data_IF_558662482097
#
_entry.id   IF_558662482097
#
_cell.length_a   1.000
_cell.length_b   1.000
_cell.length_c   1.000
_cell.angle_alpha   90.00
_cell.angle_beta   90.00
_cell.angle_gamma   90.00
#
_symmetry.space_group_name_H-M   'P 1'
#
loop_
_entity.id
_entity.type
_entity.pdbx_description
1 polymer ?
#
# COMPACT_ATOMS: atom_id res chain seq x y z
N UNK A 1 3.13 23.48 18.61
CA UNK A 1 3.08 21.92 19.53
C UNK A 1 3.29 21.08 18.01
N UNK A 2 4.45 19.77 17.75
CA UNK A 2 4.41 18.98 16.73
C UNK A 2 3.19 17.94 17.52
N UNK A 3 2.89 16.98 16.65
CA UNK A 3 1.72 16.12 17.41
C UNK A 3 3.06 14.84 17.89
N UNK A 4 3.18 14.21 18.95
CA UNK A 4 3.97 13.19 19.15
C UNK A 4 3.74 12.19 18.67
N UNK A 5 4.16 10.86 17.54
CA UNK A 5 3.38 9.78 17.63
C UNK A 5 4.16 8.90 18.29
N UNK A 6 3.39 8.39 19.21
CA UNK A 6 3.87 6.88 20.52
C UNK A 6 3.41 5.62 19.63
N UNK A 7 4.15 4.67 19.72
CA UNK A 7 3.99 3.08 19.14
C UNK A 7 3.84 2.28 20.59
N UNK A 8 2.67 1.60 20.80
CA UNK A 8 3.15 1.08 21.92
C UNK A 8 2.26 -0.65 22.13
N UNK A 9 2.85 -1.35 22.57
CA UNK A 9 2.10 -3.06 22.30
C UNK A 9 0.41 -2.73 22.80
N UNK A 10 0.12 -3.95 22.16
CA UNK A 10 -1.13 -4.45 22.77
C UNK A 10 -0.62 -5.71 23.33
N UNK A 11 -1.21 -5.85 24.60
CA UNK A 11 -0.52 -6.76 25.92
C UNK A 11 -2.32 -7.83 25.46
N UNK A 12 -1.30 -8.82 25.86
CA UNK A 12 -1.75 -10.34 25.45
C UNK A 12 -3.80 -10.20 26.00
N UNK A 13 -3.60 -9.36 27.06
CA UNK A 13 -5.39 -9.26 27.91
C UNK A 13 -6.23 -8.04 26.93
N UNK A 14 -5.34 -7.53 26.02
CA UNK A 14 -5.94 -6.28 25.14
C UNK A 14 -5.57 -4.92 25.51
N UNK A 15 -4.94 -4.87 26.47
CA UNK A 15 -4.56 -3.85 27.42
C UNK A 15 -3.64 -2.79 26.58
N UNK A 16 -3.55 -1.53 26.45
CA UNK A 16 -2.76 -0.86 26.03
C UNK A 16 -1.94 0.08 27.45
N UNK A 17 -0.82 0.02 27.05
CA UNK A 17 -0.49 1.08 28.10
C UNK A 17 0.33 2.66 27.59
N UNK A 18 -0.47 3.56 28.10
CA UNK A 18 -0.46 5.20 27.57
C UNK A 18 0.93 5.03 28.59
N UNK A 19 1.71 5.99 27.30
CA UNK A 19 3.11 6.65 27.80
C UNK A 19 2.42 7.23 29.60
N UNK A 20 3.46 7.59 30.24
CA UNK A 20 3.50 8.33 31.84
C UNK A 20 3.13 9.84 31.90
N UNK A 21 3.43 10.14 30.63
CA UNK A 21 3.49 11.69 30.24
C UNK A 21 2.44 12.31 29.42
N UNK A 22 1.35 11.52 29.22
CA UNK A 22 0.27 11.82 28.57
C UNK A 22 -0.90 12.12 30.25
N UNK A 23 -1.51 13.23 29.80
CA UNK A 23 -2.37 13.82 30.63
C UNK A 23 -3.89 13.24 30.84
N UNK A 24 -4.55 13.02 31.76
CA UNK A 24 -5.36 12.36 31.69
C UNK A 24 -6.82 12.93 31.34
N UNK A 25 -7.68 12.58 30.41
CA UNK A 25 -8.41 13.82 29.61
C UNK A 25 -7.65 14.15 28.53
N UNK A 26 -6.71 14.07 27.96
CA UNK A 26 -6.51 14.24 26.34
C UNK A 26 -6.65 13.35 25.49
N UNK A 27 -7.28 14.08 24.08
CA UNK A 27 -7.68 12.83 23.03
C UNK A 27 -6.73 12.07 22.15
N UNK A 28 -6.16 11.09 22.34
CA UNK A 28 -5.59 10.26 21.51
C UNK A 28 -6.21 8.90 20.55
N UNK A 29 -5.18 9.46 19.22
CA UNK A 29 -6.09 8.24 17.92
C UNK A 29 -5.02 6.98 18.32
N UNK A 30 -6.02 6.02 18.38
CA UNK A 30 -5.37 4.82 18.35
C UNK A 30 -5.30 3.86 17.09
N UNK A 31 -4.52 3.93 16.81
CA UNK A 31 -4.02 3.11 15.63
C UNK A 31 -3.67 1.78 15.28
N UNK A 32 -4.23 0.69 15.41
CA UNK A 32 -3.91 -0.92 15.53
C UNK A 32 -2.88 -1.06 14.29
N UNK A 33 -1.99 -1.37 14.31
CA UNK A 33 -1.04 -1.45 13.13
C UNK A 33 -1.02 -3.22 13.11
N UNK A 34 -1.23 -4.19 12.17
CA UNK A 34 -1.47 -5.67 11.96
C UNK A 34 0.24 -5.81 12.29
N UNK A 35 0.14 -6.87 12.94
CA UNK A 35 2.07 -7.36 13.75
C UNK A 35 2.55 -7.69 11.83
N UNK A 36 3.98 -7.72 12.19
CA UNK A 36 4.48 -8.07 10.83
C UNK A 36 4.39 -9.96 10.37
N UNK A 37 4.36 -10.19 11.34
CA UNK A 37 4.04 -11.62 11.44
C UNK A 37 2.49 -11.73 11.05
N UNK A 38 1.36 -11.64 11.34
CA UNK A 38 0.54 -11.62 10.61
C UNK A 38 0.04 -11.23 9.32
N UNK A 39 1.14 -9.94 9.17
CA UNK A 39 1.22 -9.68 7.47
C UNK A 39 1.39 -10.43 6.62
N UNK A 40 2.90 -11.07 7.00
CA UNK A 40 3.75 -12.16 6.42
C UNK A 40 2.98 -13.49 6.35
N UNK A 41 2.18 -13.84 7.16
CA UNK A 41 0.91 -14.84 7.05
C UNK A 41 0.09 -14.71 5.79
N UNK A 42 -0.39 -13.62 5.93
CA UNK A 42 -1.52 -12.93 4.88
C UNK A 42 -0.80 -13.63 3.14
N UNK A 43 -1.76 -14.14 2.65
CA UNK A 43 -1.02 -15.08 1.66
C UNK A 43 -1.53 -14.16 0.18
N UNK A 44 -2.55 -13.40 0.37
CA UNK A 44 -3.39 -12.87 -0.69
C UNK A 44 -2.21 -11.49 -0.39
N UNK A 45 -1.92 -10.90 0.48
CA UNK A 45 -1.11 -9.61 0.77
C UNK A 45 0.44 -10.00 -0.16
N UNK A 46 0.47 -11.21 0.16
CA UNK A 46 2.16 -12.08 -0.65
C UNK A 46 2.28 -11.65 -1.98
N UNK A 47 1.14 -12.35 -2.11
CA UNK A 47 0.67 -12.55 -4.03
C UNK A 47 0.35 -10.86 -4.82
N UNK A 48 -0.18 -10.30 -4.11
CA UNK A 48 -0.33 -9.54 -4.42
C UNK A 48 1.01 -8.42 -4.38
N UNK A 49 1.79 -8.56 -3.46
CA UNK A 49 3.43 -7.83 -3.32
C UNK A 49 4.10 -8.48 -4.63
N UNK A 50 4.32 -9.71 -4.42
CA UNK A 50 5.17 -10.50 -5.62
C UNK A 50 4.70 -9.71 -7.40
N UNK A 51 3.60 -9.82 -7.78
CA UNK A 51 3.17 -9.13 -8.87
C UNK A 51 3.43 -8.14 -8.70
N UNK A 52 3.01 -7.23 -8.44
CA UNK A 52 3.42 -5.38 -8.15
C UNK A 52 5.08 -5.22 -8.56
N UNK A 53 5.87 -6.36 -7.34
CA UNK A 53 7.60 -6.28 -7.69
C UNK A 53 7.56 -6.62 -8.81
N UNK A 54 7.00 -8.30 -9.59
CA UNK A 54 7.36 -8.21 -10.69
C UNK A 54 6.68 -7.51 -11.65
N UNK A 55 6.18 -6.93 -12.13
CA UNK A 55 5.22 -5.54 -12.93
C UNK A 55 6.86 -4.64 -12.93
N UNK A 56 6.70 -3.71 -11.71
CA UNK A 56 8.25 -2.87 -11.89
C UNK A 56 9.41 -3.75 -12.51
N UNK A 57 9.97 -4.88 -12.31
CA UNK A 57 10.85 -5.46 -12.74
C UNK A 57 10.68 -5.61 -13.98
N UNK A 58 9.48 -5.86 -14.54
CA UNK A 58 9.68 -6.06 -15.87
C UNK A 58 9.26 -4.58 -16.94
N UNK A 59 9.01 -3.75 -16.05
CA UNK A 59 8.87 -2.15 -16.65
C UNK A 59 10.18 -1.89 -16.78
N UNK A 60 11.24 -1.92 -15.47
CA UNK A 60 12.82 -1.49 -15.58
C UNK A 60 13.66 -2.44 -16.80
N UNK A 61 13.40 -3.44 -17.08
CA UNK A 61 13.86 -4.24 -17.95
C UNK A 61 13.24 -4.29 -19.68
N UNK A 62 12.11 -3.60 -19.49
CA UNK A 62 11.72 -3.36 -21.21
C UNK A 62 12.55 -2.55 -21.67
N UNK A 63 12.80 -3.55 -23.19
CA UNK A 63 13.91 -3.12 -24.43
C UNK A 63 13.31 -1.89 -24.91
N UNK A 64 12.31 -0.64 -24.55
CA UNK A 64 12.34 0.38 -25.04
C UNK A 64 11.68 1.37 -23.48
N UNK A 65 12.27 2.59 -23.82
CA UNK A 65 11.75 3.19 -22.72
C UNK A 65 10.12 4.02 -23.92
N UNK A 66 9.40 4.01 -22.84
CA UNK A 66 7.97 3.81 -23.24
C UNK A 66 8.40 5.26 -23.98
N UNK A 67 8.21 5.78 -25.41
CA UNK A 67 7.78 6.58 -25.82
C UNK A 67 6.96 8.03 -24.74
N UNK A 68 7.56 8.86 -24.90
CA UNK A 68 6.94 10.28 -24.05
C UNK A 68 5.58 10.32 -24.62
N UNK A 69 4.69 9.03 -24.31
CA UNK A 69 3.44 9.67 -24.90
C UNK A 69 2.61 10.56 -24.56
N UNK A 70 1.69 11.76 -25.43
CA UNK A 70 0.77 12.77 -24.63
C UNK A 70 -0.10 12.03 -24.42
N UNK A 71 -0.90 12.60 -23.09
CA UNK A 71 -2.14 12.01 -22.55
C UNK A 71 -3.24 11.55 -23.65
N UNK A 72 -3.71 12.44 -24.42
CA UNK A 72 -4.48 11.84 -26.20
C UNK A 72 -4.05 10.50 -26.58
N UNK A 73 -2.73 10.46 -26.78
CA UNK A 73 -2.07 9.25 -27.17
C UNK A 73 -2.17 7.61 -26.08
N UNK A 74 -2.02 8.40 -24.82
CA UNK A 74 -2.36 7.13 -24.40
C UNK A 74 -3.90 6.68 -24.35
N UNK A 75 -4.69 8.24 -24.21
CA UNK A 75 -6.85 7.86 -24.04
C UNK A 75 -6.57 7.11 -25.63
N UNK A 76 -6.41 7.04 -26.89
CA UNK A 76 -5.82 6.78 -28.07
C UNK A 76 -6.11 5.12 -28.00
N UNK A 77 -4.62 4.46 -27.40
CA UNK A 77 -4.41 3.44 -27.25
C UNK A 77 -5.18 2.59 -25.90
N UNK A 78 -5.93 3.68 -25.36
CA UNK A 78 -6.82 2.38 -24.60
C UNK A 78 -7.99 2.45 -25.24
N UNK A 79 -8.42 3.30 -25.75
CA UNK A 79 -9.47 2.81 -26.98
C UNK A 79 -9.68 1.92 -27.56
N UNK A 80 -8.15 1.64 -28.44
CA UNK A 80 -8.15 0.82 -29.74
C UNK A 80 -7.45 -0.30 -28.49
N UNK A 81 -6.82 -0.74 -27.64
CA UNK A 81 -6.81 -1.83 -26.83
C UNK A 81 -8.45 -2.39 -26.09
N UNK A 82 -9.18 -1.79 -25.79
CA UNK A 82 -10.82 -1.97 -25.53
C UNK A 82 -11.60 -2.52 -26.53
N UNK A 83 -11.42 -1.99 -28.01
CA UNK A 83 -12.09 -2.33 -28.87
C UNK A 83 -11.79 -3.72 -29.64
N UNK A 84 -10.54 -4.24 -29.13
CA UNK A 84 -9.94 -5.61 -29.52
C UNK A 84 -10.39 -6.79 -28.87
N UNK A 85 -10.53 -6.27 -27.44
CA UNK A 85 -11.00 -7.19 -26.55
C UNK A 85 -12.43 -6.99 -26.25
N UNK A 86 -13.45 -6.81 -27.78
CA UNK A 86 -14.71 -6.50 -27.86
C UNK A 86 -15.10 -7.27 -28.84
N UNK A 87 -13.97 -8.09 -29.48
CA UNK A 87 -14.39 -8.00 -31.51
C UNK A 87 -14.19 -10.29 -31.11
N UNK A 88 -14.06 -10.47 -30.03
CA UNK A 88 -14.65 -11.96 -29.38
C UNK A 88 -15.74 -11.94 -28.78
#
# INVERSE_FOLDING_TARGET
MTPATFVSVVEADYTVKAPSHLQIGEQVLVLRMPSAISLLADATRRRRFAATRQAIQNAMHAPNPAADLSDEEIVALVKRARRATKSE
#
